data_IF_670052688538
#
_entry.id   IF_670052688538
#
_cell.length_a   1.000
_cell.length_b   1.000
_cell.length_c   1.000
_cell.angle_alpha   90.00
_cell.angle_beta   90.00
_cell.angle_gamma   90.00
#
_symmetry.space_group_name_H-M   'P 1'
#
loop_
_entity.id
_entity.type
_entity.pdbx_description
1 polymer ?
#
# COMPACT_ATOMS: atom_id res chain seq x y z
N UNK A 1 -2.42 -12.56 -0.37
CA UNK A 1 -1.01 -11.70 -0.70
C UNK A 1 0.37 -12.62 -0.23
N UNK A 2 0.93 -12.89 -1.23
CA UNK A 2 2.25 -13.38 -0.39
C UNK A 2 3.21 -12.06 0.03
N UNK A 3 3.49 -12.55 1.35
CA UNK A 3 4.44 -11.26 1.85
C UNK A 3 5.87 -11.90 2.01
N UNK A 4 7.38 -11.36 2.21
CA UNK A 4 8.22 -11.38 2.43
C UNK A 4 8.45 -12.31 3.84
N UNK A 5 9.35 -13.04 3.61
CA UNK A 5 9.62 -13.95 4.73
C UNK A 5 10.24 -13.69 5.87
N UNK A 6 10.10 -13.38 7.30
CA UNK A 6 11.27 -13.24 8.21
C UNK A 6 12.52 -13.85 8.31
N UNK A 7 13.71 -13.17 8.31
CA UNK A 7 15.11 -14.04 8.62
C UNK A 7 14.87 -14.46 10.17
N UNK A 8 16.52 -15.04 10.73
CA UNK A 8 16.17 -15.27 11.70
C UNK A 8 16.79 -14.49 12.65
N UNK A 9 16.78 -13.49 11.95
CA UNK A 9 17.08 -11.86 13.34
C UNK A 9 15.46 -11.39 13.28
N UNK A 10 14.68 -11.97 12.55
CA UNK A 10 13.07 -11.41 13.02
C UNK A 10 12.79 -10.25 11.62
N UNK A 11 13.87 -9.87 10.54
CA UNK A 11 13.59 -9.02 9.47
C UNK A 11 12.80 -9.67 8.16
N UNK A 12 12.15 -8.63 7.61
CA UNK A 12 11.80 -9.08 6.17
C UNK A 12 12.80 -9.30 5.33
N UNK A 13 13.01 -10.46 4.74
CA UNK A 13 13.73 -10.45 3.29
C UNK A 13 13.00 -10.05 2.32
N UNK A 14 13.39 -8.79 2.03
CA UNK A 14 12.44 -8.21 0.71
C UNK A 14 13.80 -7.71 0.03
N UNK A 15 13.09 -7.25 -1.54
CA UNK A 15 14.59 -7.12 -2.43
C UNK A 15 15.16 -5.81 -2.58
N UNK A 16 15.14 -5.00 -0.96
CA UNK A 16 16.32 -4.27 -0.29
C UNK A 16 17.09 -4.49 0.63
N UNK A 17 17.07 -5.82 0.72
CA UNK A 17 17.82 -6.44 2.18
C UNK A 17 19.02 -6.83 1.46
N UNK A 18 20.24 -6.65 2.03
CA UNK A 18 21.77 -7.26 2.09
C UNK A 18 22.25 -6.48 0.83
N UNK A 19 22.17 -5.53 -0.01
CA UNK A 19 22.39 -4.53 -1.01
C UNK A 19 23.49 -3.90 -0.73
N UNK A 20 23.80 -3.21 -1.56
CA UNK A 20 25.67 -2.82 -1.63
C UNK A 20 25.10 -1.49 -1.24
N UNK A 21 25.83 -0.55 -0.54
CA UNK A 21 25.13 1.24 -0.96
C UNK A 21 25.36 1.86 -2.47
N UNK A 22 26.00 1.49 -3.59
CA UNK A 22 25.31 1.62 -4.44
C UNK A 22 23.88 1.27 -5.02
N UNK A 23 23.79 0.26 -4.67
CA UNK A 23 22.18 -0.19 -5.04
C UNK A 23 21.30 0.64 -4.14
N UNK A 24 21.44 0.93 -2.52
CA UNK A 24 20.77 1.64 -1.59
C UNK A 24 20.89 2.92 -2.41
N UNK A 25 21.40 3.70 -3.38
CA UNK A 25 21.28 4.68 -3.50
C UNK A 25 20.06 4.42 -4.58
N UNK A 26 20.97 3.36 -5.69
CA UNK A 26 20.01 3.39 -6.98
C UNK A 26 18.29 3.23 -6.07
N UNK A 27 18.09 2.48 -5.71
CA UNK A 27 16.48 1.66 -4.80
C UNK A 27 15.90 3.25 -4.53
N UNK A 28 16.48 3.76 -3.69
CA UNK A 28 16.36 5.04 -2.94
C UNK A 28 15.85 6.28 -4.26
N UNK A 29 16.32 6.42 -4.88
CA UNK A 29 15.95 6.89 -6.43
C UNK A 29 14.82 6.40 -6.96
N UNK A 30 14.80 5.05 -7.35
CA UNK A 30 13.18 4.48 -8.01
C UNK A 30 12.51 4.80 -7.17
N UNK A 31 12.24 4.48 -5.51
CA UNK A 31 11.56 4.70 -4.46
C UNK A 31 10.79 6.05 -5.10
N UNK A 32 11.63 6.84 -4.77
CA UNK A 32 11.47 8.27 -5.06
C UNK A 32 10.58 8.90 -6.22
N UNK A 33 11.11 8.29 -7.40
CA UNK A 33 10.56 8.42 -8.72
C UNK A 33 8.84 7.97 -8.52
N UNK A 34 8.81 6.68 -7.57
CA UNK A 34 7.46 5.90 -7.96
C UNK A 34 6.54 7.16 -7.32
N UNK A 35 7.58 7.50 -5.86
CA UNK A 35 6.35 8.81 -4.78
C UNK A 35 5.76 9.82 -5.92
N UNK A 36 7.14 10.28 -6.91
CA UNK A 36 6.80 11.86 -7.17
C UNK A 36 5.74 11.08 -8.52
N UNK A 37 5.53 10.11 -9.32
CA UNK A 37 4.51 9.39 -9.95
C UNK A 37 3.14 8.98 -9.73
N UNK A 38 3.12 8.97 -7.87
CA UNK A 38 2.45 7.92 -7.63
C UNK A 38 1.54 9.28 -6.07
N UNK A 39 2.17 10.14 -5.61
CA UNK A 39 1.89 10.93 -4.63
C UNK A 39 1.32 12.25 -5.08
N UNK A 40 -0.12 12.58 -5.87
CA UNK A 40 -0.05 13.40 -6.89
C UNK A 40 -0.98 14.37 -6.20
N UNK A 41 -1.76 14.07 -4.82
CA UNK A 41 -2.65 15.16 -3.75
C UNK A 41 -2.15 16.18 -4.01
N UNK A 42 -3.02 17.63 -4.02
CA UNK A 42 -2.33 18.47 -3.56
C UNK A 42 -0.79 18.56 -2.15
N UNK A 43 -1.03 18.65 -1.52
CA UNK A 43 -0.01 18.20 -0.02
C UNK A 43 1.14 17.49 -0.59
N UNK A 44 0.94 16.92 -1.54
CA UNK A 44 2.33 15.85 -1.47
C UNK A 44 3.51 16.64 -3.46
N UNK A 45 2.74 17.70 -3.61
CA UNK A 45 3.45 18.69 -4.34
C UNK A 45 5.10 18.60 -4.54
N UNK A 46 5.32 18.88 -2.84
CA UNK A 46 6.76 19.07 -2.85
C UNK A 46 7.69 17.98 -3.18
N UNK A 47 7.07 16.75 -3.02
CA UNK A 47 7.52 15.07 -3.65
C UNK A 47 8.18 15.29 -5.23
N UNK A 48 7.26 15.99 -5.95
CA UNK A 48 8.01 15.78 -7.43
C UNK A 48 8.59 16.98 -7.54
N UNK A 49 8.78 17.98 -6.91
CA UNK A 49 9.53 19.28 -7.43
C UNK A 49 11.13 19.17 -6.43
N UNK A 50 11.09 18.38 -5.37
CA UNK A 50 12.39 18.02 -4.68
C UNK A 50 12.58 16.69 -5.48
N UNK A 51 12.29 16.12 -6.06
CA UNK A 51 12.79 14.96 -6.54
C UNK A 51 13.57 15.26 -7.91
N UNK A 52 12.73 15.95 -8.49
CA UNK A 52 13.38 16.57 -9.85
C UNK A 52 14.89 17.31 -9.45
N UNK A 53 14.72 18.71 -8.41
CA UNK A 53 15.81 19.12 -7.85
C UNK A 53 17.09 17.83 -8.00
N UNK A 54 16.72 16.99 -7.16
CA UNK A 54 17.58 15.98 -6.62
C UNK A 54 18.47 15.80 -7.70
N UNK A 55 18.09 15.35 -8.64
CA UNK A 55 18.24 14.83 -9.55
C UNK A 55 18.98 15.60 -10.72
N UNK A 56 18.68 16.63 -10.92
CA UNK A 56 18.92 18.02 -11.58
C UNK A 56 20.60 18.36 -10.85
N UNK A 57 20.47 18.41 -9.88
CA UNK A 57 21.69 19.28 -9.17
C UNK A 57 22.98 17.71 -9.14
N UNK A 58 22.81 16.71 -8.82
CA UNK A 58 23.11 15.32 -8.23
C UNK A 58 23.31 14.27 -9.80
N UNK A 59 23.22 15.14 -11.26
CA UNK A 59 23.20 14.51 -12.40
C UNK A 59 24.33 13.39 -12.57
N UNK A 60 25.34 13.87 -12.26
CA UNK A 60 27.37 13.39 -12.55
C UNK A 60 27.56 12.13 -11.33
N UNK A 61 27.30 12.63 -10.31
CA UNK A 61 27.57 11.39 -9.34
C UNK A 61 26.67 10.66 -9.30
N UNK A 62 25.34 11.03 -9.53
CA UNK A 62 24.28 9.36 -9.45
C UNK A 62 24.40 8.84 -10.83
N UNK A 63 25.14 9.41 -11.68
CA UNK A 63 25.83 8.61 -12.78
C UNK A 63 26.85 7.83 -12.98
N UNK A 64 27.79 8.25 -11.90
CA UNK A 64 28.58 7.37 -12.00
C UNK A 64 28.51 6.23 -10.69
N UNK A 65 27.38 6.42 -9.81
CA UNK A 65 26.79 5.62 -8.82
C UNK A 65 25.72 4.34 -10.12
N UNK A 66 25.36 4.60 -10.57
CA UNK A 66 24.95 3.58 -11.87
C UNK A 66 25.92 2.77 -13.01
N UNK A 67 27.13 3.34 -13.09
CA UNK A 67 28.34 2.77 -14.13
C UNK A 67 28.80 2.06 -13.18
N UNK A 68 29.02 2.11 -11.68
CA UNK A 68 29.62 1.25 -10.97
C UNK A 68 28.51 0.39 -10.89
N UNK A 69 27.26 0.02 -10.64
CA UNK A 69 26.58 -0.72 -10.39
C UNK A 69 26.30 -2.11 -11.51
N UNK A 70 26.19 -0.82 -13.02
CA UNK A 70 26.33 -1.93 -14.12
C UNK A 70 28.03 -2.38 -14.40
N UNK A 71 29.31 -1.88 -13.69
CA UNK A 71 30.33 -2.94 -13.94
C UNK A 71 29.75 -4.22 -12.92
N UNK A 72 29.36 -3.76 -11.97
CA UNK A 72 29.26 -4.98 -10.76
C UNK A 72 28.16 -5.92 -11.72
N UNK A 73 27.26 -5.69 -12.17
CA UNK A 73 26.17 -6.88 -12.68
C UNK A 73 26.74 -7.61 -13.95
N UNK A 74 27.82 -7.03 -14.67
CA UNK A 74 28.22 -7.83 -16.13
C UNK A 74 29.48 -8.90 -15.50
N UNK A 75 30.16 -7.93 -14.38
CA UNK A 75 31.23 -9.06 -13.92
C UNK A 75 30.62 -10.21 -12.66
N UNK A 76 29.72 -10.06 -12.20
CA UNK A 76 29.04 -11.09 -11.96
C UNK A 76 28.39 -12.11 -12.53
N UNK A 77 27.92 -11.60 -13.70
CA UNK A 77 27.04 -12.37 -14.91
C UNK A 77 28.41 -12.80 -16.10
N UNK A 78 29.43 -12.89 -15.37
CA UNK A 78 30.28 -13.27 -16.78
C UNK A 78 29.97 -13.11 -18.61
N UNK A 79 28.70 -12.05 -18.84
CA UNK A 79 28.38 -11.47 -19.64
C UNK A 79 27.78 -10.60 -19.70
N UNK A 80 27.93 -9.36 -21.00
CA UNK A 80 27.21 -8.19 -20.97
C UNK A 80 25.70 -8.33 -21.01
N UNK A 81 25.09 -9.02 -21.86
CA UNK A 81 23.98 -9.39 -22.33
C UNK A 81 23.03 -10.00 -20.61
N UNK A 82 23.73 -10.84 -20.16
CA UNK A 82 23.22 -11.48 -19.00
C UNK A 82 23.14 -10.47 -17.86
N UNK A 83 24.59 -9.47 -18.01
CA UNK A 83 24.64 -8.79 -16.64
C UNK A 83 23.16 -7.15 -16.78
N UNK A 84 23.10 -7.65 -17.91
CA UNK A 84 21.75 -6.14 -18.56
C UNK A 84 20.10 -6.73 -17.96
N UNK A 85 20.33 -7.78 -18.20
CA UNK A 85 18.91 -8.63 -18.68
C UNK A 85 18.59 -8.93 -16.54
N UNK A 86 19.77 -8.71 -15.74
CA UNK A 86 19.81 -9.64 -14.26
C UNK A 86 19.20 -7.98 -13.71
N UNK A 87 19.98 -6.87 -14.46
CA UNK A 87 19.80 -5.13 -13.85
C UNK A 87 18.35 -5.28 -14.13
N UNK A 88 17.96 -5.45 -15.02
CA UNK A 88 16.68 -5.16 -16.25
C UNK A 88 15.27 -5.74 -14.81
N UNK A 89 15.32 -7.18 -14.47
CA UNK A 89 14.89 -8.10 -13.53
C UNK A 89 14.60 -6.86 -12.22
N UNK A 90 15.79 -6.59 -11.90
CA UNK A 90 15.83 -6.30 -10.60
C UNK A 90 15.38 -5.02 -10.39
N UNK A 91 14.97 -4.06 -11.29
CA UNK A 91 14.63 -2.89 -11.64
C UNK A 91 13.07 -3.02 -11.61
N UNK A 92 12.55 -4.03 -12.08
CA UNK A 92 11.14 -4.28 -12.42
C UNK A 92 10.53 -4.82 -10.94
N UNK A 93 11.23 -5.71 -10.22
CA UNK A 93 11.21 -5.90 -8.84
C UNK A 93 11.51 -4.72 -7.72
N UNK A 94 12.25 -4.17 -8.06
CA UNK A 94 12.08 -2.52 -6.99
C UNK A 94 10.80 -1.96 -7.17
N UNK A 95 10.88 -1.69 -8.63
CA UNK A 95 9.74 -0.68 -8.93
C UNK A 95 8.09 -1.75 -8.29
N UNK A 96 8.17 -2.79 -8.84
CA UNK A 96 6.77 -3.24 -8.71
C UNK A 96 6.54 -2.97 -6.54
N UNK A 97 7.88 -3.35 -5.90
CA UNK A 97 8.05 -3.18 -4.48
C UNK A 97 7.23 -1.72 -3.84
N UNK A 98 7.93 -0.68 -4.59
CA UNK A 98 7.50 0.19 -4.18
C UNK A 98 6.17 0.99 -4.49
N UNK A 99 5.50 0.29 -5.46
CA UNK A 99 4.08 0.67 -5.97
C UNK A 99 3.26 -0.03 -5.32
N UNK A 100 3.45 -1.16 -4.50
CA UNK A 100 2.22 -1.52 -3.55
C UNK A 100 1.02 -0.83 -3.20
N UNK A 101 0.09 -0.51 -3.68
CA UNK A 101 -0.86 0.06 -3.21
C UNK A 101 -1.56 0.20 -1.41
N UNK A 102 -1.49 -1.04 -0.87
CA UNK A 102 -1.56 -1.27 0.35
C UNK A 102 -0.79 0.13 1.48
N UNK A 103 0.80 0.20 1.05
CA UNK A 103 1.63 0.82 1.69
C UNK A 103 1.25 2.50 1.08
N UNK A 104 1.12 2.77 0.44
CA UNK A 104 0.79 3.92 -0.39
C UNK A 104 0.67 5.15 0.29
N UNK A 105 -0.69 5.44 1.05
CA UNK A 105 -0.73 6.07 2.23
C UNK A 105 0.42 6.77 2.47
N UNK A 106 1.25 5.61 3.57
CA UNK A 106 2.21 5.93 4.38
C UNK A 106 3.13 5.96 3.20
N UNK A 107 3.87 5.61 2.82
CA UNK A 107 4.55 6.16 1.45
C UNK A 107 4.95 6.99 1.25
N UNK A 108 3.84 8.13 0.93
CA UNK A 108 3.60 9.31 0.04
C UNK A 108 4.16 10.21 1.52
N UNK A 109 3.64 9.81 2.60
CA UNK A 109 3.82 10.79 3.59
C UNK A 109 5.64 10.58 4.67
N UNK A 110 5.85 9.70 4.11
CA UNK A 110 7.75 9.22 3.77
C UNK A 110 8.50 10.22 2.87
N UNK A 111 8.10 10.29 1.60
CA UNK A 111 8.45 10.61 0.60
C UNK A 111 8.27 12.15 0.74
N UNK A 112 6.90 12.52 1.22
CA UNK A 112 7.22 14.27 1.47
C UNK A 112 8.33 14.62 2.81
N UNK A 113 8.13 13.85 3.95
CA UNK A 113 9.20 14.34 5.16
C UNK A 113 10.58 14.21 4.14
N UNK A 114 10.77 13.46 3.63
CA UNK A 114 12.38 13.04 3.03
C UNK A 114 12.43 14.41 2.20
N UNK A 115 11.53 14.38 1.29
CA UNK A 115 11.19 16.03 0.10
C UNK A 115 11.51 17.28 0.60
N UNK A 116 10.44 17.71 2.10
CA UNK A 116 10.74 18.62 2.92
C UNK A 116 12.53 18.51 3.82
N UNK A 117 12.87 17.64 3.94
CA UNK A 117 14.66 17.76 4.25
C UNK A 117 14.95 18.02 3.47
N UNK A 118 15.43 17.33 2.33
CA UNK A 118 15.92 18.02 0.87
C UNK A 118 16.07 19.63 0.69
N UNK A 119 14.59 19.85 0.60
CA UNK A 119 14.26 21.52 0.50
C UNK A 119 15.39 22.01 1.41
N UNK A 120 14.81 21.53 2.98
CA UNK A 120 15.60 22.41 3.94
C UNK A 120 16.57 22.51 4.22
N UNK A 121 17.09 20.97 3.99
CA UNK A 121 18.83 21.24 3.95
C UNK A 121 19.20 20.69 2.56
N UNK A 122 19.79 21.36 1.40
CA UNK A 122 20.41 20.50 0.23
C UNK A 122 21.95 20.24 0.63
N UNK A 123 21.97 18.26 0.40
CA UNK A 123 22.61 17.47 0.96
C UNK A 123 23.84 18.16 -0.23
N UNK A 124 25.42 17.80 0.45
CA UNK A 124 26.70 17.86 -0.33
C UNK A 124 27.10 16.95 -0.83
N UNK A 125 26.29 16.01 -0.39
CA UNK A 125 26.61 14.07 -1.36
C UNK A 125 25.48 13.72 -1.09
N UNK A 126 24.98 13.02 -2.63
CA UNK A 126 23.64 12.67 -2.70
C UNK A 126 23.35 11.32 -2.20
N UNK A 127 24.43 10.29 -2.13
CA UNK A 127 24.54 9.04 -2.19
C UNK A 127 24.39 8.88 -0.27
N UNK A 128 25.25 9.66 0.17
CA UNK A 128 25.28 9.95 1.95
C UNK A 128 23.33 10.15 2.20
N UNK A 129 23.21 11.36 1.07
CA UNK A 129 21.34 11.09 1.91
C UNK A 129 20.41 10.39 1.18
N UNK A 130 20.78 9.75 0.22
CA UNK A 130 19.87 8.53 -0.05
C UNK A 130 20.34 7.17 0.89
N UNK A 131 21.39 7.15 1.47
CA UNK A 131 21.80 5.75 2.24
C UNK A 131 21.37 6.48 3.74
N UNK A 132 21.23 7.27 4.41
CA UNK A 132 20.62 7.84 5.53
C UNK A 132 19.29 7.51 5.36
N UNK A 133 18.31 8.50 4.60
CA UNK A 133 16.71 7.95 4.30
C UNK A 133 16.83 6.95 3.82
N UNK A 134 17.18 6.10 3.38
CA UNK A 134 16.33 4.90 2.67
C UNK A 134 15.68 4.02 3.39
N UNK A 135 15.61 3.81 4.51
CA UNK A 135 14.83 3.07 5.56
C UNK A 135 13.63 3.75 5.82
N UNK A 136 13.66 5.28 5.90
CA UNK A 136 12.77 5.99 5.86
C UNK A 136 11.40 5.94 5.03
N UNK A 137 11.83 5.63 3.71
CA UNK A 137 10.91 5.05 2.70
C UNK A 137 10.34 3.76 2.38
N UNK A 138 11.18 2.83 2.85
CA UNK A 138 11.34 1.21 3.34
C UNK A 138 9.95 0.98 4.23
N UNK A 139 9.90 1.78 5.57
CA UNK A 139 9.40 1.73 6.84
C UNK A 139 7.73 1.30 6.48
N UNK A 140 6.79 2.01 5.38
CA UNK A 140 5.55 1.76 5.19
C UNK A 140 5.26 0.20 4.81
N UNK A 141 6.25 -0.20 4.08
CA UNK A 141 6.10 -1.62 3.58
C UNK A 141 6.29 -2.64 4.29
N UNK A 142 6.98 -2.26 5.45
CA UNK A 142 7.77 -3.32 6.34
C UNK A 142 6.40 -3.46 7.53
N UNK A 143 6.10 -2.11 7.88
CA UNK A 143 4.70 -2.23 8.56
C UNK A 143 3.75 -3.06 7.83
N UNK A 144 2.93 -2.17 7.05
CA UNK A 144 1.76 -2.96 6.05
C UNK A 144 2.34 -4.55 6.04
N UNK A 145 3.61 -5.20 5.97
CA UNK A 145 3.94 -6.51 6.06
C UNK A 145 3.28 -7.12 7.25
N UNK A 146 3.79 -6.56 8.80
CA UNK A 146 3.57 -6.89 9.54
C UNK A 146 2.54 -6.69 10.16
N UNK A 147 1.22 -5.69 9.53
CA UNK A 147 -0.27 -5.92 10.07
C UNK A 147 -0.96 -6.70 9.04
N UNK A 148 -0.50 -7.17 7.67
CA UNK A 148 -0.92 -8.41 7.12
C UNK A 148 -0.71 -9.69 7.75
N UNK A 149 0.59 -9.82 8.26
CA UNK A 149 0.45 -11.13 8.91
C UNK A 149 -0.47 -11.50 10.25
N UNK A 150 -0.20 -10.71 10.75
CA UNK A 150 -1.37 -9.88 12.00
C UNK A 150 -2.84 -10.24 11.60
N UNK A 151 -3.12 -9.60 10.58
CA UNK A 151 -4.59 -9.98 10.03
C UNK A 151 -4.45 -11.68 9.63
N UNK A 152 -3.23 -11.92 8.69
CA UNK A 152 -3.77 -13.59 8.28
C UNK A 152 -3.57 -14.30 9.90
N UNK A 153 -3.24 -14.13 10.82
CA UNK A 153 -2.94 -14.72 12.02
C UNK A 153 -5.07 -14.53 12.74
N UNK A 154 -4.95 -13.41 12.73
CA UNK A 154 -6.57 -13.02 13.21
C UNK A 154 -7.67 -13.56 12.57
N UNK A 155 -7.58 -14.05 10.95
CA UNK A 155 -8.03 -14.38 10.61
C UNK A 155 -8.25 -15.74 10.60
N UNK A 156 -7.49 -16.55 11.06
CA UNK A 156 -7.37 -18.14 11.36
C UNK A 156 -7.65 -18.68 12.87
N UNK A 157 -7.17 -17.49 13.78
CA UNK A 157 -8.06 -17.94 14.89
C UNK A 157 -9.58 -17.45 15.07
N UNK A 158 -10.01 -16.68 13.98
CA UNK A 158 -11.29 -16.82 14.25
C UNK A 158 -12.02 -17.46 13.38
N UNK A 159 -11.57 -17.98 12.77
CA UNK A 159 -11.72 -19.87 11.72
C UNK A 159 -11.90 -20.83 12.40
N UNK A 160 -11.14 -20.64 13.15
CA UNK A 160 -10.47 -21.99 14.07
C UNK A 160 -11.89 -22.03 15.12
N UNK A 161 -11.93 -20.57 15.90
CA UNK A 161 -13.06 -20.46 17.06
C UNK A 161 -14.86 -20.58 16.62
N UNK A 162 -14.63 -20.04 15.41
CA UNK A 162 -16.56 -19.83 14.99
C UNK A 162 -16.41 -20.12 13.24
N UNK A 163 -15.56 -20.29 12.45
CA UNK A 163 -15.90 -20.97 11.03
C UNK A 163 -17.05 -21.94 11.31
N UNK A 164 -16.82 -22.74 11.78
CA UNK A 164 -18.24 -23.94 11.90
C UNK A 164 -19.65 -23.16 12.48
N UNK A 165 -19.52 -22.32 12.64
CA UNK A 165 -20.98 -21.78 13.30
C UNK A 165 -20.80 -20.12 11.89
N UNK A 166 -20.41 -19.76 11.27
CA UNK A 166 -20.12 -18.64 10.66
C UNK A 166 -19.65 -18.64 9.11
N UNK A 167 -19.07 -19.61 8.67
CA UNK A 167 -18.22 -19.96 7.91
C UNK A 167 -16.84 -19.49 8.06
N UNK A 168 -16.16 -19.83 6.96
CA UNK A 168 -14.53 -19.28 7.20
C UNK A 168 -14.55 -17.85 6.55
N UNK A 169 -14.13 -16.92 7.56
CA UNK A 169 -13.41 -15.66 7.17
C UNK A 169 -12.81 -15.74 6.16
N UNK A 170 -13.86 -14.44 5.17
CA UNK A 170 -13.62 -14.34 4.07
C UNK A 170 -13.22 -12.94 3.55
N UNK A 171 -12.30 -12.78 2.64
CA UNK A 171 -11.97 -11.49 2.01
C UNK A 171 -13.49 -10.68 1.36
N UNK A 172 -13.74 -9.55 2.26
CA UNK A 172 -15.09 -8.67 2.12
C UNK A 172 -15.74 -8.83 1.02
N UNK A 173 -14.45 -9.14 -0.58
CA UNK A 173 -15.53 -9.22 -1.88
C UNK A 173 -16.20 -10.50 -1.72
N UNK A 174 -15.64 -11.62 -0.88
CA UNK A 174 -16.09 -12.98 -1.23
C UNK A 174 -17.49 -13.06 -0.33
N UNK A 175 -17.38 -12.06 0.71
CA UNK A 175 -18.59 -12.21 1.67
C UNK A 175 -19.56 -11.02 0.75
N UNK A 176 -19.06 -10.39 0.03
CA UNK A 176 -20.24 -9.57 -0.75
C UNK A 176 -20.77 -10.54 -2.02
N UNK A 177 -19.94 -11.32 -2.37
CA UNK A 177 -20.51 -12.65 -3.59
C UNK A 177 -21.25 -13.50 -3.06
N UNK A 178 -21.12 -13.82 -1.85
CA UNK A 178 -21.77 -14.34 -1.01
C UNK A 178 -23.14 -14.51 -1.03
N UNK A 179 -23.13 -12.87 -0.63
CA UNK A 179 -24.73 -12.42 0.04
C UNK A 179 -25.30 -11.97 -1.43
N UNK A 180 -24.42 -11.61 -2.37
CA UNK A 180 -25.13 -11.75 -3.89
C UNK A 180 -26.16 -12.66 -4.52
N UNK A 181 -25.41 -14.07 -3.64
CA UNK A 181 -25.93 -15.21 -4.65
C UNK A 181 -26.88 -15.12 -3.30
N UNK A 182 -26.91 -15.01 -2.13
CA UNK A 182 -28.40 -15.19 -1.29
C UNK A 182 -28.86 -14.48 -1.18
N UNK A 183 -29.12 -12.82 -2.77
CA UNK A 183 -30.30 -12.26 -2.61
C UNK A 183 -30.37 -11.49 -1.30
N UNK A 184 -28.95 -11.17 -0.72
CA UNK A 184 -28.81 -10.03 0.18
C UNK A 184 -28.62 -8.96 -0.27
N UNK A 185 -29.33 -8.14 0.06
CA UNK A 185 -29.46 -6.47 -0.81
C UNK A 185 -27.87 -6.60 -0.42
N UNK A 186 -26.66 -6.15 -1.42
CA UNK A 186 -25.76 -5.52 -1.36
C UNK A 186 -25.49 -3.98 -1.97
N UNK A 187 -25.11 -3.16 -1.01
CA UNK A 187 -24.68 -1.63 -1.37
C UNK A 187 -23.90 -1.66 -3.01
N UNK A 188 -24.57 -1.27 -3.89
CA UNK A 188 -24.30 -1.17 -5.29
C UNK A 188 -23.87 0.48 -5.31
N UNK A 189 -23.40 0.64 -6.69
CA UNK A 189 -23.21 2.04 -7.16
C UNK A 189 -24.49 3.34 -7.46
N UNK A 190 -25.59 2.44 -7.61
CA UNK A 190 -27.21 3.03 -7.07
C UNK A 190 -27.65 3.26 -5.75
N UNK A 191 -26.86 2.55 -4.72
CA UNK A 191 -27.48 2.55 -3.32
C UNK A 191 -27.07 3.68 -3.13
N UNK A 192 -27.83 4.35 -2.19
CA UNK A 192 -27.79 6.12 -1.35
C UNK A 192 -26.66 5.35 -0.07
N UNK A 193 -25.51 6.80 -0.67
CA UNK A 193 -24.09 6.44 0.22
C UNK A 193 -24.16 6.12 1.51
N UNK A 194 -25.46 7.34 1.91
CA UNK A 194 -25.73 7.58 3.05
C UNK A 194 -26.21 6.59 4.14
N UNK A 195 -26.94 6.30 3.53
CA UNK A 195 -27.62 4.67 4.02
C UNK A 195 -26.20 3.63 4.45
N UNK A 196 -25.21 3.61 3.88
CA UNK A 196 -24.21 2.45 3.51
C UNK A 196 -22.73 2.55 4.65
N UNK A 197 -22.57 3.70 4.65
CA UNK A 197 -21.54 3.70 6.18
C UNK A 197 -21.82 3.89 7.36
N UNK A 198 -21.28 3.34 8.32
CA UNK A 198 -21.47 3.47 9.63
C UNK A 198 -21.67 4.49 10.06
N UNK A 199 -20.87 5.31 9.76
CA UNK A 199 -20.86 6.95 9.87
C UNK A 199 -21.27 8.03 8.59
N UNK A 200 -22.63 8.50 8.42
CA UNK A 200 -23.25 8.99 7.50
C UNK A 200 -22.28 10.05 7.03
N UNK A 201 -21.07 9.58 6.19
CA UNK A 201 -20.48 11.22 5.55
C UNK A 201 -21.10 12.12 4.60
N UNK A 202 -21.26 13.36 4.17
CA UNK A 202 -21.66 14.06 3.32
C UNK A 202 -21.41 14.00 1.79
N UNK A 203 -21.84 13.67 0.84
CA UNK A 203 -21.19 13.80 -0.55
C UNK A 203 -20.25 15.02 -0.66
N UNK A 204 -19.53 14.98 -1.14
CA UNK A 204 -18.52 15.90 -1.61
C UNK A 204 -18.77 17.17 -2.97
N UNK A 205 -19.59 16.14 -3.62
CA UNK A 205 -20.43 16.28 -5.14
C UNK A 205 -20.98 14.84 -5.83
N UNK A 206 -21.01 14.76 -7.43
CA UNK A 206 -21.41 13.96 -8.03
C UNK A 206 -20.64 13.81 -8.92
N UNK A 207 -19.90 12.71 -9.32
CA UNK A 207 -19.77 12.52 -11.16
C UNK A 207 -20.59 11.57 -11.94
N UNK A 208 -21.24 12.37 -12.97
CA UNK A 208 -22.01 11.28 -14.00
C UNK A 208 -21.22 10.16 -14.39
N UNK A 209 -21.38 8.84 -14.56
CA UNK A 209 -20.99 8.15 -15.52
C UNK A 209 -21.73 8.23 -16.56
N UNK A 210 -20.56 8.67 -18.08
CA UNK A 210 -20.86 9.18 -18.65
C UNK A 210 -21.69 7.78 -20.15
N UNK A 211 -21.56 6.67 -19.60
CA UNK A 211 -22.22 5.45 -20.42
C UNK A 211 -23.51 5.01 -19.76
N UNK A 212 -23.73 5.29 -18.26
CA UNK A 212 -24.97 5.00 -17.65
C UNK A 212 -25.80 6.41 -17.47
N UNK A 213 -25.10 7.46 -17.17
CA UNK A 213 -25.70 8.49 -16.70
C UNK A 213 -25.86 8.77 -15.31
N UNK A 214 -25.52 7.90 -14.74
CA UNK A 214 -25.85 8.14 -13.18
C UNK A 214 -25.38 9.08 -12.32
N UNK A 215 -25.53 9.60 -11.29
CA UNK A 215 -24.31 10.77 -11.22
C UNK A 215 -24.04 9.49 -9.79
N UNK A 216 -22.68 9.42 -9.68
CA UNK A 216 -21.96 8.82 -8.76
C UNK A 216 -21.73 9.90 -8.22
N UNK A 217 -21.52 9.77 -6.36
CA UNK A 217 -21.64 10.49 -5.89
C UNK A 217 -19.87 10.26 -5.19
N UNK A 218 -19.04 11.42 -5.12
CA UNK A 218 -17.88 11.31 -4.80
C UNK A 218 -17.48 11.44 -3.10
N UNK A 219 -17.45 10.12 -2.10
CA UNK A 219 -17.01 10.73 -1.04
C UNK A 219 -15.84 10.79 -0.99
N UNK A 220 -15.18 11.92 -0.10
CA UNK A 220 -13.60 12.44 0.18
C UNK A 220 -13.08 11.29 0.81
N UNK A 221 -11.89 10.81 0.64
CA UNK A 221 -11.28 9.85 1.11
C UNK A 221 -10.46 10.58 2.60
N UNK A 222 -10.70 10.36 3.37
CA UNK A 222 -9.58 11.21 4.50
C UNK A 222 -8.84 10.22 4.86
N UNK A 223 -7.57 10.42 4.15
CA UNK A 223 -6.60 9.45 4.33
C UNK A 223 -5.92 9.21 5.88
N UNK A 224 -6.32 10.26 6.88
CA UNK A 224 -5.97 9.61 8.23
C UNK A 224 -7.37 8.94 8.92
N UNK A 225 -8.45 8.73 7.79
CA UNK A 225 -9.28 7.91 8.80
C UNK A 225 -8.99 6.40 8.64
N UNK A 226 -8.91 5.58 9.27
CA UNK A 226 -9.03 3.96 9.29
C UNK A 226 -10.74 3.24 9.95
N UNK A 227 -11.28 3.30 8.75
CA UNK A 227 -12.54 2.79 8.90
C UNK A 227 -12.54 1.77 10.12
N UNK A 228 -13.39 1.77 11.30
CA UNK A 228 -13.85 0.73 12.33
C UNK A 228 -14.71 -0.39 11.01
N UNK A 229 -13.76 -1.53 11.37
CA UNK A 229 -14.93 -2.62 11.32
C UNK A 229 -16.34 -2.52 11.98
N UNK A 230 -17.02 -2.96 10.77
CA UNK A 230 -18.77 -2.85 11.22
C UNK A 230 -18.77 -4.35 11.97
N UNK A 231 -19.31 -3.98 12.74
CA UNK A 231 -19.44 -5.31 14.23
C UNK A 231 -20.95 -5.63 13.83
N UNK A 232 -21.24 -6.56 12.63
CA UNK A 232 -22.50 -7.46 12.50
C UNK A 232 -23.03 -7.44 14.02
N UNK A 233 -24.84 -7.02 14.03
CA UNK A 233 -25.10 -7.02 15.29
C UNK A 233 -25.88 -8.61 14.96
N UNK A 234 -25.38 -9.21 17.12
CA UNK A 234 -25.66 -10.44 17.08
C UNK A 234 -27.55 -10.76 16.56
N UNK A 235 -27.70 -11.81 15.96
CA UNK A 235 -29.36 -11.92 16.05
C UNK A 235 -30.10 -12.34 17.68
N UNK A 236 -30.47 -11.14 17.72
CA UNK A 236 -31.38 -11.57 19.16
C UNK A 236 -32.72 -12.61 18.80
N UNK A 237 -32.76 -14.03 19.46
CA UNK A 237 -33.67 -15.13 19.59
C UNK A 237 -35.24 -14.76 19.43
N UNK A 238 -36.30 -14.64 18.32
CA UNK A 238 -37.88 -13.85 18.95
C UNK A 238 -37.97 -14.61 19.89
N UNK A 239 -38.92 -13.30 20.40
CA UNK A 239 -39.58 -13.99 22.11
C UNK A 239 -40.03 -14.85 21.90
N UNK A 240 -39.98 -16.12 22.78
CA UNK A 240 -41.09 -17.60 22.93
C UNK A 240 -42.69 -16.75 23.15
N UNK A 241 -43.39 -17.67 22.09
CA UNK A 241 -44.93 -17.15 22.15
C UNK A 241 -45.49 -17.21 23.31
N UNK A 242 -46.45 -16.32 23.86
CA UNK A 242 -47.04 -16.95 25.39
C UNK A 242 -47.83 -18.03 24.96
N UNK A 243 -47.46 -18.69 26.33
CA UNK A 243 -48.29 -19.59 26.27
C UNK A 243 -49.70 -19.51 27.18
N UNK A 244 -50.53 -19.04 25.78
CA UNK A 244 -51.92 -18.64 26.50
C UNK A 244 -52.66 -20.03 27.13
N UNK A 245 -52.84 -19.93 28.07
CA UNK A 245 -53.91 -21.11 29.27
C UNK A 245 -54.77 -20.60 28.75
N UNK A 246 -55.74 -21.72 28.13
CA UNK A 246 -57.22 -21.45 28.27
C UNK A 246 -57.98 -22.54 29.23
N UNK A 247 -58.35 -21.82 30.36
CA UNK A 247 -59.43 -22.40 31.13
C UNK A 247 -60.76 -23.08 30.43
#
# INVERSE_FOLDING_TARGET
MNIPARNMVGQRETINRGITDDEKVWHFRSAWNVAALNCTSAQYEPVLSAYSAYIADFARPLRQVNERIDRTYRQEMGARRAGILAREEQMTAVYNFFALPPARARFCRAALDISNRYNAARPSDPAAFAIDNFALLEAPFDLFFDEYEQYQRASYEWDVKYGDMFGPSQPGWVAVQAAKANGVPVPGPTSDPSAVLANPTAAAGTVTDPETGVAVPVIPVQENVVSQPVVEPVATEPPAPDGGSTL
#
